data_IF_584800814085
#
_entry.id   IF_584800814085
#
_cell.length_a   1.000
_cell.length_b   1.000
_cell.length_c   1.000
_cell.angle_alpha   90.00
_cell.angle_beta   90.00
_cell.angle_gamma   90.00
#
_symmetry.space_group_name_H-M   'P 1'
#
loop_
_entity.id
_entity.type
_entity.pdbx_description
1 polymer ?
#
# COMPACT_ATOMS: atom_id res chain seq x y z
N UNK A 1 -8.41 0.35 14.91
CA UNK A 1 -7.31 0.48 14.09
C UNK A 1 -7.57 0.03 13.17
N UNK A 2 -7.96 -0.29 12.15
CA UNK A 2 -7.64 -1.34 11.07
C UNK A 2 -7.37 -1.00 9.95
N UNK A 3 -7.05 -1.80 8.26
CA UNK A 3 -6.85 -1.62 7.07
C UNK A 3 -5.46 -1.34 8.10
N UNK A 4 -5.03 0.11 6.72
CA UNK A 4 -3.86 0.78 6.50
C UNK A 4 -3.74 1.49 7.44
N UNK A 5 -4.45 1.80 8.38
CA UNK A 5 -4.17 2.96 9.24
C UNK A 5 -3.38 3.24 10.74
N UNK A 6 -2.96 2.24 11.00
CA UNK A 6 -1.55 1.21 11.76
C UNK A 6 -0.50 1.95 11.16
N UNK A 7 -0.06 1.62 9.71
CA UNK A 7 1.09 1.69 8.99
C UNK A 7 1.03 2.96 8.53
N UNK A 8 0.16 3.75 8.02
CA UNK A 8 -0.07 5.10 8.28
C UNK A 8 0.79 5.77 9.52
N UNK A 9 -0.24 5.44 10.39
CA UNK A 9 0.50 6.28 11.96
C UNK A 9 1.80 6.04 12.43
N UNK A 10 2.35 4.77 12.40
CA UNK A 10 4.19 4.04 11.75
C UNK A 10 4.56 5.14 11.22
N UNK A 11 4.46 5.58 10.05
CA UNK A 11 4.90 6.39 9.02
C UNK A 11 4.81 7.55 9.50
N UNK A 12 4.15 7.76 9.82
CA UNK A 12 4.02 9.76 10.50
C UNK A 12 4.48 9.73 11.88
N UNK A 13 4.79 9.17 12.50
CA UNK A 13 5.81 8.82 13.94
C UNK A 13 6.94 8.41 13.50
N UNK A 14 7.52 8.31 12.12
CA UNK A 14 8.68 7.67 11.76
C UNK A 14 9.49 5.99 12.53
N UNK A 15 8.46 5.56 13.02
CA UNK A 15 8.59 4.41 13.82
C UNK A 15 9.50 2.70 13.04
N UNK A 16 10.38 2.74 14.45
CA UNK A 16 11.96 2.00 13.44
C UNK A 16 11.43 0.64 13.64
N UNK A 17 10.62 0.26 14.89
CA UNK A 17 10.21 -1.33 15.11
C UNK A 17 8.92 -1.24 14.66
N UNK A 18 8.48 -2.51 14.26
CA UNK A 18 6.70 -3.08 14.16
C UNK A 18 6.28 -3.41 14.96
N UNK A 19 4.79 -2.94 15.34
CA UNK A 19 4.14 -2.89 16.77
C UNK A 19 4.45 -2.52 18.02
N UNK A 20 5.26 -1.52 17.91
CA UNK A 20 6.14 -0.92 19.11
C UNK A 20 6.73 0.64 18.58
N UNK A 21 5.56 1.37 19.68
CA UNK A 21 6.25 3.19 19.39
C UNK A 21 6.69 3.70 20.69
N UNK A 22 7.64 4.10 20.58
CA UNK A 22 8.55 4.71 21.87
C UNK A 22 7.52 6.18 21.95
N UNK A 23 8.27 6.34 23.97
CA UNK A 23 7.32 7.18 24.29
C UNK A 23 8.27 8.82 23.91
N UNK A 24 9.72 8.67 22.90
CA UNK A 24 9.87 9.74 22.08
C UNK A 24 9.12 10.26 20.79
N UNK A 25 9.25 8.81 19.80
CA UNK A 25 8.50 8.79 18.43
C UNK A 25 6.62 9.63 18.69
N UNK A 26 6.16 8.62 19.74
CA UNK A 26 4.92 9.41 20.22
C UNK A 26 5.02 11.21 20.16
N UNK A 27 5.48 11.62 21.44
CA UNK A 27 5.60 12.79 21.78
C UNK A 27 5.94 13.40 20.46
N UNK A 28 7.16 13.10 19.57
CA UNK A 28 7.53 14.32 18.69
C UNK A 28 6.52 14.37 17.65
N UNK A 29 5.78 12.93 17.44
CA UNK A 29 5.04 13.10 16.35
C UNK A 29 3.46 13.58 16.52
N UNK A 30 3.02 13.67 18.14
CA UNK A 30 1.92 14.25 18.17
C UNK A 30 2.14 16.14 18.39
N UNK A 31 3.11 16.23 18.87
CA UNK A 31 3.90 17.75 18.98
C UNK A 31 3.98 18.22 17.35
N UNK A 32 4.79 17.86 16.73
CA UNK A 32 4.50 18.21 14.95
C UNK A 32 2.98 18.28 14.25
N UNK A 33 2.34 17.10 14.45
CA UNK A 33 1.28 17.38 14.05
C UNK A 33 0.11 17.84 14.76
N UNK A 34 0.30 18.38 15.82
CA UNK A 34 -0.46 19.41 17.31
C UNK A 34 -1.66 19.00 17.50
N UNK A 35 -1.34 17.53 17.78
CA UNK A 35 -3.07 16.60 17.90
C UNK A 35 -2.86 16.34 19.53
N UNK A 36 -3.94 16.92 20.18
CA UNK A 36 -3.86 16.87 21.70
C UNK A 36 -5.45 15.82 21.73
N UNK A 37 -6.11 15.18 21.00
CA UNK A 37 -7.12 13.75 21.52
C UNK A 37 -7.05 12.70 20.39
N UNK A 38 -7.69 11.75 20.88
CA UNK A 38 -7.48 10.71 19.70
C UNK A 38 -8.27 10.85 18.99
N UNK A 39 -9.62 11.94 18.95
CA UNK A 39 -10.25 12.00 17.97
C UNK A 39 -10.01 12.38 16.73
N UNK A 40 -8.93 13.70 16.82
CA UNK A 40 -8.42 14.52 15.97
C UNK A 40 -6.89 13.31 15.28
N UNK A 41 -6.74 12.44 16.29
CA UNK A 41 -5.50 11.82 15.64
C UNK A 41 -6.38 10.50 14.20
N UNK A 42 -7.45 10.17 14.94
CA UNK A 42 -8.23 9.40 13.84
C UNK A 42 -8.61 10.16 12.70
N UNK A 43 -8.84 11.32 12.96
CA UNK A 43 -9.02 11.94 11.75
C UNK A 43 -7.87 12.27 10.91
N UNK A 44 -6.74 12.51 11.38
CA UNK A 44 -5.69 13.03 10.84
C UNK A 44 -5.16 11.58 10.03
N UNK A 45 -5.43 10.52 10.23
CA UNK A 45 -4.88 9.14 9.68
C UNK A 45 -5.97 9.25 8.49
N UNK A 46 -7.40 9.23 8.93
CA UNK A 46 -8.32 8.98 8.21
C UNK A 46 -8.48 10.17 6.79
N UNK A 47 -7.84 11.25 6.83
CA UNK A 47 -7.43 12.58 6.03
C UNK A 47 -6.40 11.83 4.74
N UNK A 48 -5.25 11.17 5.76
CA UNK A 48 -4.20 10.61 4.56
C UNK A 48 -4.70 9.03 4.00
N UNK A 49 -5.14 8.10 4.50
CA UNK A 49 -5.87 6.79 4.34
C UNK A 49 -6.73 7.10 2.57
N UNK A 50 -7.43 8.22 2.93
CA UNK A 50 -8.40 8.49 2.05
C UNK A 50 -7.77 8.93 0.86
N UNK A 51 -6.76 10.25 0.97
CA UNK A 51 -5.68 10.80 0.21
C UNK A 51 -4.77 9.71 -1.14
N UNK A 52 -3.87 8.75 0.03
CA UNK A 52 -3.14 7.99 -0.22
C UNK A 52 -3.39 6.75 -0.58
N UNK A 53 -4.35 5.94 -0.30
CA UNK A 53 -5.05 4.53 -0.27
C UNK A 53 -5.95 4.53 -1.32
N UNK A 54 -7.13 5.27 -0.92
CA UNK A 54 -8.53 5.28 -1.26
C UNK A 54 -8.03 6.47 -2.87
N UNK A 55 -7.46 6.98 -2.83
CA UNK A 55 -7.10 7.78 -3.96
C UNK A 55 -8.50 8.92 -4.14
N UNK A 56 -8.62 9.52 -2.77
CA UNK A 56 -9.70 10.10 -2.83
C UNK A 56 -9.32 11.71 -3.42
N UNK A 57 -9.98 12.64 -3.82
CA UNK A 57 -10.07 13.82 -3.83
C UNK A 57 -8.95 14.96 -2.47
N UNK A 58 -7.85 15.58 -2.50
CA UNK A 58 -7.62 16.28 -1.34
C UNK A 58 -8.43 17.39 -0.78
N UNK A 59 -8.69 17.36 0.28
CA UNK A 59 -9.19 18.50 1.05
C UNK A 59 -8.62 19.66 0.67
N UNK A 60 -9.92 20.77 0.58
CA UNK A 60 -9.53 22.02 -0.17
C UNK A 60 -8.50 22.70 0.80
N UNK A 61 -8.14 23.57 0.62
CA UNK A 61 -7.62 24.36 1.38
C UNK A 61 -8.49 25.65 2.42
N UNK A 62 -8.85 26.02 3.27
CA UNK A 62 -9.71 27.17 3.57
C UNK A 62 -8.72 28.21 3.44
N UNK A 63 -9.10 29.44 2.00
CA UNK A 63 -8.33 30.18 1.75
C UNK A 63 -8.46 32.10 3.14
N UNK A 64 -7.67 31.26 4.52
CA UNK A 64 -7.66 31.89 5.15
C UNK A 64 -6.35 32.58 5.73
N UNK A 65 -5.85 34.07 5.94
CA UNK A 65 -4.99 34.85 6.26
C UNK A 65 -3.77 33.63 6.78
N UNK A 66 -2.74 33.65 6.15
CA UNK A 66 -1.72 32.24 7.07
C UNK A 66 -1.28 32.15 7.94
N UNK A 67 -1.70 33.12 9.03
CA UNK A 67 -1.43 32.99 11.08
C UNK A 67 -2.46 31.91 11.46
N UNK A 68 -3.54 31.19 10.99
CA UNK A 68 -4.95 30.42 11.54
C UNK A 68 -4.14 29.13 10.94
N UNK A 69 -3.37 28.13 11.80
CA UNK A 69 -3.61 27.24 10.86
C UNK A 69 -4.83 26.21 10.41
N UNK A 70 -4.75 25.92 9.04
CA UNK A 70 -6.10 25.47 9.13
C UNK A 70 -6.63 23.92 9.30
N UNK A 71 -7.09 24.35 10.57
CA UNK A 71 -8.28 22.88 10.87
C UNK A 71 -7.35 22.11 12.09
N UNK A 72 -8.40 21.06 12.35
CA UNK A 72 -8.07 20.49 13.72
C UNK A 72 -6.73 20.09 14.07
N UNK A 73 -5.69 19.44 13.06
CA UNK A 73 -4.49 19.38 13.38
C UNK A 73 -3.55 19.87 12.48
N UNK A 74 -1.92 20.14 12.24
CA UNK A 74 -1.39 20.62 11.28
C UNK A 74 -1.37 20.16 10.39
N UNK A 75 -1.65 20.16 9.37
CA UNK A 75 -2.04 20.04 8.06
C UNK A 75 -0.84 19.94 7.12
N UNK A 76 -0.04 20.81 7.35
CA UNK A 76 1.26 20.94 6.29
C UNK A 76 2.15 19.81 5.54
N UNK A 77 2.21 18.48 6.11
CA UNK A 77 2.63 17.43 5.44
C UNK A 77 1.30 16.85 4.74
N UNK A 78 0.53 16.68 4.95
CA UNK A 78 -0.67 16.29 4.27
C UNK A 78 -1.00 17.04 2.68
N UNK A 79 -0.90 18.82 3.22
CA UNK A 79 -0.80 19.23 1.68
C UNK A 79 0.40 18.97 0.76
N UNK A 80 1.66 18.68 1.30
CA UNK A 80 2.66 18.37 0.43
C UNK A 80 2.89 17.12 -0.37
N UNK A 81 1.85 15.91 0.71
CA UNK A 81 1.76 14.37 -0.10
C UNK A 81 0.76 14.72 -1.03
N UNK A 82 -0.39 15.77 -0.29
CA UNK A 82 -1.56 16.05 -1.59
C UNK A 82 -1.10 16.54 -3.27
N UNK A 83 0.23 17.48 -2.71
CA UNK A 83 0.87 17.79 -4.18
C UNK A 83 2.23 16.44 -4.91
N UNK A 84 2.28 15.75 -4.14
CA UNK A 84 3.25 14.58 -4.51
C UNK A 84 2.72 13.19 -4.47
N UNK A 85 1.58 13.12 -4.52
CA UNK A 85 0.67 11.79 -4.04
C UNK A 85 1.24 10.84 -4.67
N UNK A 86 1.60 10.30 -5.36
CA UNK A 86 2.03 9.40 -6.28
C UNK A 86 3.59 8.57 -5.49
N UNK A 87 3.97 10.01 -5.07
CA UNK A 87 5.86 9.66 -4.62
C UNK A 87 5.45 9.52 -2.97
N UNK A 88 4.47 10.25 -2.56
CA UNK A 88 4.27 10.27 -0.99
C UNK A 88 3.62 8.55 -1.05
N UNK A 89 3.22 7.95 -1.55
CA UNK A 89 2.00 6.55 -1.61
C UNK A 89 3.77 5.68 -1.88
N UNK A 90 4.70 6.04 -2.64
CA UNK A 90 6.03 5.37 -2.61
C UNK A 90 6.53 4.92 -1.50
N UNK A 91 7.02 6.39 -1.03
CA UNK A 91 7.72 6.27 0.34
C UNK A 91 6.78 5.82 1.48
N UNK A 92 5.38 5.58 1.52
CA UNK A 92 4.71 4.92 2.43
C UNK A 92 4.89 3.25 2.31
N UNK A 93 4.79 3.17 1.15
CA UNK A 93 5.02 1.65 0.35
C UNK A 93 6.49 1.63 0.74
N UNK A 94 7.35 2.16 0.82
CA UNK A 94 8.65 1.35 0.87
C UNK A 94 9.30 1.63 2.48
N UNK A 95 8.63 2.50 3.40
CA UNK A 95 8.21 2.68 4.48
C UNK A 95 8.27 1.46 5.42
N UNK A 96 6.66 0.73 4.71
CA UNK A 96 6.43 -0.52 4.96
C UNK A 96 6.81 -1.54 5.17
N UNK A 97 8.21 -1.41 4.14
CA UNK A 97 9.08 -2.78 3.40
C UNK A 97 9.92 -3.03 4.40
N UNK A 98 10.60 -1.63 5.02
CA UNK A 98 11.35 -1.41 6.12
C UNK A 98 11.21 -2.18 7.34
N UNK A 99 9.67 -1.58 7.57
CA UNK A 99 9.32 -1.93 9.35
C UNK A 99 8.72 -3.22 8.76
N UNK A 100 8.36 -3.71 8.13
CA UNK A 100 8.23 -5.38 8.25
C UNK A 100 9.56 -5.97 8.19
N UNK A 101 10.22 -5.46 8.22
CA UNK A 101 11.96 -6.33 7.99
C UNK A 101 12.43 -6.58 9.10
N UNK A 102 12.51 -8.01 9.53
CA UNK A 102 13.46 -8.08 10.93
C UNK A 102 15.04 -7.48 10.76
N UNK A 103 15.36 -7.22 11.74
CA UNK A 103 16.62 -6.61 12.21
C UNK A 103 18.09 -7.59 11.71
N UNK A 104 18.90 -7.35 10.76
CA UNK A 104 19.54 -8.00 9.48
C UNK A 104 19.21 -8.88 8.67
N UNK A 105 17.88 -9.31 8.65
CA UNK A 105 17.32 -9.46 6.95
C UNK A 105 17.04 -8.87 6.07
N UNK A 106 17.44 -9.17 4.44
CA UNK A 106 17.06 -8.43 3.85
C UNK A 106 15.87 -9.03 3.08
N UNK A 107 15.22 -9.67 3.22
CA UNK A 107 14.19 -10.44 2.80
C UNK A 107 12.91 -10.20 3.97
N UNK A 108 11.81 -9.82 3.48
CA UNK A 108 10.41 -10.23 4.47
C UNK A 108 9.99 -11.75 4.15
N UNK A 109 9.26 -12.10 5.09
CA UNK A 109 8.52 -13.56 4.86
C UNK A 109 7.44 -13.02 3.92
N UNK A 110 6.47 -14.13 3.08
CA UNK A 110 5.84 -13.90 2.26
C UNK A 110 4.59 -13.56 3.20
N UNK A 111 4.03 -14.56 4.07
CA UNK A 111 3.62 -14.31 5.18
C UNK A 111 3.23 -12.79 5.62
N UNK A 112 4.06 -12.41 5.82
CA UNK A 112 4.36 -10.92 5.92
C UNK A 112 4.17 -10.05 5.35
N UNK A 113 4.11 -9.83 4.21
CA UNK A 113 4.39 -9.52 2.86
C UNK A 113 2.79 -9.57 2.14
N UNK A 114 1.61 -10.66 2.19
CA UNK A 114 0.64 -10.54 1.74
C UNK A 114 -0.41 -9.34 2.84
N UNK A 115 -0.55 -9.58 3.95
CA UNK A 115 -1.17 -8.83 4.61
C UNK A 115 -1.07 -7.14 4.27
N UNK A 116 0.27 -6.67 4.27
CA UNK A 116 0.98 -5.21 3.91
C UNK A 116 0.59 -4.81 2.60
N UNK A 117 -0.13 -5.77 1.21
CA UNK A 117 -0.02 -5.45 -0.01
C UNK A 117 -1.63 -5.65 0.13
N UNK A 118 -2.33 -6.02 0.98
CA UNK A 118 -3.74 -6.62 1.02
C UNK A 118 -4.82 -5.43 1.69
N UNK A 119 -3.42 -4.54 2.83
CA UNK A 119 -3.96 -2.79 2.93
C UNK A 119 -3.65 -2.06 2.23
N UNK A 120 -2.38 -2.38 1.58
CA UNK A 120 -1.88 -0.95 1.11
C UNK A 120 -2.60 -0.92 -0.68
N UNK A 121 -2.10 -1.94 -1.26
CA UNK A 121 -1.93 -1.97 -2.27
C UNK A 121 -3.70 -2.30 -3.34
N UNK A 122 -4.24 -3.62 -2.89
CA UNK A 122 -5.23 -4.19 -3.37
C UNK A 122 -6.61 -2.46 -3.11
N UNK A 123 -6.39 -1.72 -2.62
CA UNK A 123 -7.55 -0.78 -2.54
C UNK A 123 -7.47 0.17 -3.69
N UNK A 124 -6.24 0.61 -4.17
CA UNK A 124 -5.90 0.74 -5.06
C UNK A 124 -5.68 0.20 -6.42
N UNK A 125 -5.24 -1.12 -6.71
CA UNK A 125 -5.05 -2.21 -7.64
C UNK A 125 -5.81 -2.80 -7.52
N UNK A 126 -6.92 -3.40 -8.56
CA UNK A 126 -7.59 -4.51 -8.74
C UNK A 126 -6.87 -5.78 -8.56
N UNK A 127 -5.94 -5.55 -9.67
CA UNK A 127 -4.79 -6.97 -10.11
C UNK A 127 -4.35 -7.39 -8.94
N UNK A 128 -4.47 -6.92 -7.79
CA UNK A 128 -3.11 -6.74 -6.55
C UNK A 128 -3.74 -8.18 -5.87
N UNK A 129 -5.29 -8.27 -5.78
CA UNK A 129 -6.47 -9.44 -5.32
C UNK A 129 -5.87 -10.48 -5.83
N UNK A 130 -5.72 -10.76 -7.47
CA UNK A 130 -5.30 -11.53 -7.95
C UNK A 130 -4.33 -12.54 -7.83
N UNK A 131 -3.04 -11.46 -7.75
CA UNK A 131 -1.96 -11.58 -7.34
C UNK A 131 -1.39 -12.51 -5.62
N UNK A 132 -2.63 -11.94 -4.74
CA UNK A 132 -2.60 -12.32 -3.55
C UNK A 132 -3.21 -13.67 -3.45
N UNK A 133 -4.32 -13.88 -4.66
CA UNK A 133 -5.12 -15.31 -4.60
C UNK A 133 -4.04 -16.53 -5.38
N UNK A 134 -3.32 -15.95 -6.41
CA UNK A 134 -2.18 -16.42 -6.89
C UNK A 134 -1.25 -17.41 -5.82
N UNK A 135 -0.74 -16.32 -4.92
CA UNK A 135 0.30 -16.47 -4.19
C UNK A 135 -0.40 -17.70 -2.92
N UNK A 136 -1.76 -17.00 -2.77
CA UNK A 136 -2.13 -18.45 -1.85
C UNK A 136 -1.67 -19.67 -2.36
N UNK A 137 -2.83 -20.03 -3.59
CA UNK A 137 -2.91 -21.09 -4.55
C UNK A 137 -1.07 -21.83 -4.68
N UNK A 138 -0.62 -21.55 -4.79
CA UNK A 138 0.92 -21.88 -5.32
C UNK A 138 1.37 -21.91 -3.75
N UNK A 139 1.49 -21.44 -3.23
CA UNK A 139 2.00 -22.02 -1.68
C UNK A 139 3.53 -22.09 -1.44
N UNK A 140 4.41 -22.01 -2.52
CA UNK A 140 5.82 -22.51 -2.86
C UNK A 140 6.34 -20.90 -2.72
N UNK A 141 6.50 -19.87 -3.05
CA UNK A 141 6.31 -18.00 -2.08
C UNK A 141 7.09 -18.29 -0.95
N UNK A 142 8.43 -18.01 -0.32
CA UNK A 142 8.67 -17.97 1.09
C UNK A 142 9.36 -16.40 1.82
N UNK A 143 9.40 -15.72 0.64
CA UNK A 143 10.23 -14.41 0.92
C UNK A 143 10.22 -13.49 -0.24
N UNK A 144 9.91 -12.27 0.24
CA UNK A 144 10.38 -10.68 -0.63
C UNK A 144 11.54 -10.55 -0.42
N UNK A 145 12.11 -10.07 -1.23
CA UNK A 145 13.13 -8.97 -1.27
C UNK A 145 12.77 -7.83 -1.99
N UNK A 146 13.63 -7.01 -1.68
CA UNK A 146 13.32 -5.31 -1.44
C UNK A 146 13.11 -5.21 -3.49
N UNK A 147 13.75 -5.68 -4.17
CA UNK A 147 13.37 -5.69 -5.83
C UNK A 147 11.91 -6.21 -5.94
N UNK A 148 11.64 -7.90 -5.24
CA UNK A 148 10.37 -7.89 -6.11
C UNK A 148 9.50 -7.09 -5.12
N UNK A 149 9.40 -6.45 -3.57
CA UNK A 149 8.52 -5.40 -3.39
C UNK A 149 8.10 -4.80 -4.04
N UNK A 150 9.16 -3.91 -4.82
CA UNK A 150 9.17 -2.30 -5.71
C UNK A 150 8.70 -2.99 -6.88
N UNK A 151 9.17 -4.44 -8.01
CA UNK A 151 8.47 -4.31 -8.79
C UNK A 151 6.84 -5.16 -8.79
N UNK A 152 6.73 -5.85 -7.39
CA UNK A 152 5.15 -5.78 -7.46
C UNK A 152 4.13 -4.36 -7.59
N UNK A 153 4.70 -3.17 -6.86
CA UNK A 153 4.26 -1.88 -7.14
C UNK A 153 3.75 -1.51 -8.94
N UNK A 154 5.01 -1.36 -9.32
CA UNK A 154 5.68 -1.48 -10.45
C UNK A 154 4.40 -2.12 -11.82
N UNK A 155 4.26 -3.38 -11.39
CA UNK A 155 3.34 -4.21 -12.19
C UNK A 155 1.97 -4.24 -12.04
N UNK A 156 1.59 -3.73 -10.60
CA UNK A 156 0.20 -3.33 -10.61
C UNK A 156 -0.37 -2.26 -11.11
N UNK A 157 0.56 -1.20 -11.29
CA UNK A 157 0.52 0.32 -12.01
C UNK A 157 0.73 -0.24 -13.96
N UNK A 158 1.52 -0.88 -13.79
CA UNK A 158 1.68 -1.09 -15.50
C UNK A 158 0.98 -1.43 -16.36
N UNK A 159 0.68 -3.39 -15.24
CA UNK A 159 -0.65 -3.95 -15.89
C UNK A 159 -1.75 -4.25 -15.79
N UNK A 160 -2.74 -3.82 -16.81
CA UNK A 160 -4.07 -3.76 -17.01
C UNK A 160 -4.40 -5.20 -16.34
N UNK A 161 -5.41 -5.34 -15.35
CA UNK A 161 -6.27 -6.02 -14.94
C UNK A 161 -6.50 -7.79 -16.04
N UNK A 162 -6.42 -7.25 -17.02
CA UNK A 162 -7.01 -8.30 -18.40
C UNK A 162 -5.56 -8.65 -18.81
N UNK A 163 -4.50 -8.56 -18.29
CA UNK A 163 -3.46 -8.67 -19.01
C UNK A 163 -3.11 -8.21 -20.86
N UNK A 164 -4.10 -7.27 -20.95
CA UNK A 164 -3.97 -7.08 -22.61
C UNK A 164 -2.40 -6.04 -23.18
N UNK A 165 -1.87 -5.56 -21.91
CA UNK A 165 -0.76 -4.57 -21.95
C UNK A 165 -0.10 -5.53 -21.49
N UNK A 166 0.61 -6.94 -21.27
CA UNK A 166 1.19 -7.56 -20.76
C UNK A 166 2.17 -7.54 -21.76
N UNK A 167 3.80 -7.43 -21.32
CA UNK A 167 5.04 -7.92 -22.35
C UNK A 167 5.94 -9.26 -21.16
N UNK A 168 5.92 -10.02 -22.70
CA UNK A 168 6.68 -11.81 -22.03
C UNK A 168 8.18 -11.26 -21.92
N UNK A 169 9.03 -10.57 -22.87
CA UNK A 169 9.93 -10.24 -22.90
C UNK A 169 10.03 -9.29 -22.13
N UNK A 170 9.45 -8.50 -21.45
CA UNK A 170 9.93 -7.44 -20.26
C UNK A 170 10.64 -8.03 -18.82
N UNK A 171 11.01 -7.67 -17.76
CA UNK A 171 12.42 -8.00 -17.21
C UNK A 171 11.74 -8.35 -15.92
N UNK A 172 10.75 -8.78 -15.75
CA UNK A 172 9.60 -8.94 -14.71
C UNK A 172 10.31 -10.12 -13.71
N UNK A 173 10.12 -10.09 -12.37
CA UNK A 173 10.41 -11.23 -11.26
C UNK A 173 9.55 -12.43 -11.77
N UNK A 174 10.18 -13.61 -11.49
CA UNK A 174 9.67 -15.12 -11.80
C UNK A 174 8.17 -15.06 -11.65
N UNK A 175 8.39 -14.53 -9.91
CA UNK A 175 7.19 -14.55 -9.25
C UNK A 175 5.71 -13.85 -10.22
N UNK A 176 5.68 -12.77 -10.97
CA UNK A 176 4.52 -11.84 -11.45
C UNK A 176 4.39 -12.46 -13.18
N UNK A 177 5.52 -13.24 -13.70
CA UNK A 177 5.28 -14.02 -15.00
C UNK A 177 4.58 -15.18 -14.98
N UNK A 178 4.83 -15.75 -14.04
CA UNK A 178 3.99 -17.29 -13.09
C UNK A 178 2.69 -16.48 -13.13
N UNK A 179 2.37 -15.54 -12.34
CA UNK A 179 1.47 -15.44 -11.91
C UNK A 179 0.62 -14.60 -13.36
N UNK A 180 0.84 -14.24 -14.34
CA UNK A 180 0.18 -13.86 -15.51
C UNK A 180 -0.33 -15.38 -16.14
N UNK A 181 0.76 -16.34 -15.95
CA UNK A 181 0.59 -17.44 -16.76
C UNK A 181 -0.35 -18.08 -15.95
N UNK A 182 -0.34 -18.14 -14.70
CA UNK A 182 -1.61 -18.68 -13.66
C UNK A 182 -3.05 -18.19 -14.21
N UNK A 183 -3.27 -17.08 -14.01
CA UNK A 183 -4.12 -16.01 -14.27
C UNK A 183 -4.87 -16.31 -16.18
N UNK A 184 -3.66 -16.58 -16.92
CA UNK A 184 -4.47 -16.77 -18.46
C UNK A 184 -5.09 -18.20 -18.40
N UNK A 185 -4.10 -19.02 -17.83
CA UNK A 185 -4.69 -20.56 -17.64
C UNK A 185 -6.15 -20.62 -17.18
N UNK A 186 -6.35 -19.98 -15.89
CA UNK A 186 -8.01 -19.58 -15.21
C UNK A 186 -9.10 -19.02 -15.82
N UNK A 187 -8.57 -18.08 -17.00
CA UNK A 187 -9.85 -17.51 -17.96
C UNK A 187 -9.74 -18.34 -18.99
N UNK A 188 -8.86 -19.43 -19.57
CA UNK A 188 -9.42 -20.24 -20.61
C UNK A 188 -10.29 -21.07 -20.21
N UNK A 189 -10.30 -21.94 -18.93
CA UNK A 189 -11.00 -22.88 -17.79
C UNK A 189 -12.49 -22.50 -18.05
N UNK A 190 -12.51 -21.18 -17.59
CA UNK A 190 -13.74 -20.31 -17.29
C UNK A 190 -14.51 -20.42 -18.57
N UNK A 191 -13.96 -20.05 -19.69
CA UNK A 191 -14.35 -19.97 -21.08
C UNK A 191 -14.90 -21.48 -21.02
N UNK A 192 -14.20 -22.49 -21.39
CA UNK A 192 -14.62 -23.64 -21.83
C UNK A 192 -15.61 -24.40 -20.99
N UNK A 193 -15.67 -23.78 -19.59
CA UNK A 193 -16.91 -24.39 -19.09
C UNK A 193 -18.25 -23.17 -18.99
N UNK A 194 -18.14 -22.22 -19.42
CA UNK A 194 -19.54 -21.25 -19.94
C UNK A 194 -20.00 -22.15 -21.00
N UNK A 195 -19.15 -22.93 -21.68
CA UNK A 195 -19.88 -23.29 -23.14
C UNK A 195 -20.42 -24.42 -23.24
N UNK A 196 -20.14 -25.08 -22.18
CA UNK A 196 -20.68 -26.51 -21.92
C UNK A 196 -21.87 -26.51 -20.48
N UNK A 197 -22.40 -25.40 -20.14
CA UNK A 197 -23.11 -25.36 -19.50
C UNK A 197 -24.11 -24.78 -19.56
N UNK A 198 -24.56 -24.40 -21.00
CA UNK A 198 -25.33 -23.43 -21.76
C UNK A 198 -26.27 -24.34 -23.00
N UNK A 199 -25.68 -25.76 -23.11
CA UNK A 199 -26.59 -26.69 -24.15
C UNK A 199 -27.76 -27.22 -23.29
#
# INVERSE_FOLDING_TARGET
MDGALPLILAWQLRTKEMAKITREEWVKGMTELRISSLSVLALALRDLEDLLILDKPPIKRLSTPASSLDGPYNRERYFDYALRKKEAFVELYQFCFGLAKTEGSRNIDIEMAVPFWSVLVVPKYPIMSDILEFINEKGTFKGVNKDLWQMTLDFCESVSRNLDNYDADGAWPTMLDEFVSWKKSKQGEKERKGQVGGA
#
